data_IF_714616954267
#
_entry.id   IF_714616954267
#
_cell.length_a   1.000
_cell.length_b   1.000
_cell.length_c   1.000
_cell.angle_alpha   90.00
_cell.angle_beta   90.00
_cell.angle_gamma   90.00
#
_symmetry.space_group_name_H-M   'P 1'
#
loop_
_entity.id
_entity.type
_entity.pdbx_description
1 polymer ?
#
# COMPACT_ATOMS: atom_id res chain seq x y z
N UNK A 1 70.82 -49.53 76.22
CA UNK A 1 70.66 -50.53 75.17
C UNK A 1 69.22 -50.79 74.90
N UNK A 2 68.51 -51.24 75.57
CA UNK A 2 67.24 -52.01 75.41
C UNK A 2 65.91 -50.94 75.29
N UNK A 3 66.36 -49.59 76.39
CA UNK A 3 65.61 -48.31 76.06
C UNK A 3 65.80 -47.63 74.66
N UNK A 4 67.14 -47.47 74.40
CA UNK A 4 67.60 -47.11 72.79
C UNK A 4 66.30 -47.76 71.59
N UNK A 5 66.52 -49.42 71.43
CA UNK A 5 65.75 -49.71 70.39
C UNK A 5 64.59 -49.11 70.60
N UNK A 6 63.36 -49.16 71.77
CA UNK A 6 61.90 -49.07 71.55
C UNK A 6 61.93 -47.41 71.57
N UNK A 7 62.63 -46.59 71.79
CA UNK A 7 62.95 -45.57 71.48
C UNK A 7 63.34 -45.11 69.81
N UNK A 8 63.84 -45.84 68.96
CA UNK A 8 64.06 -45.92 67.77
C UNK A 8 63.12 -46.69 66.56
N UNK A 9 62.38 -47.33 67.64
CA UNK A 9 61.13 -48.07 66.61
C UNK A 9 59.94 -47.20 66.32
N UNK A 10 59.63 -46.25 67.85
CA UNK A 10 59.03 -45.19 67.84
C UNK A 10 59.04 -43.78 67.18
N UNK A 11 60.00 -43.42 66.91
CA UNK A 11 60.68 -42.43 66.12
C UNK A 11 60.44 -43.05 64.52
N UNK A 12 60.63 -43.92 64.33
CA UNK A 12 60.86 -44.59 62.70
C UNK A 12 59.25 -44.55 62.22
N UNK A 13 58.18 -45.53 63.30
CA UNK A 13 56.60 -45.01 63.09
C UNK A 13 56.16 -43.80 63.23
N UNK A 14 56.61 -42.74 63.89
CA UNK A 14 56.34 -41.62 64.09
C UNK A 14 56.62 -41.39 62.35
N UNK A 15 57.97 -41.28 61.86
CA UNK A 15 58.62 -41.13 61.08
C UNK A 15 57.26 -41.52 59.59
N UNK A 16 57.23 -42.63 59.92
CA UNK A 16 56.19 -43.50 58.41
C UNK A 16 54.71 -43.03 58.34
N UNK A 17 54.10 -42.48 59.48
CA UNK A 17 52.70 -41.78 59.78
C UNK A 17 52.76 -40.30 59.13
N UNK A 18 53.82 -39.50 59.42
CA UNK A 18 54.02 -38.15 59.15
C UNK A 18 54.34 -38.14 57.34
N UNK A 19 54.89 -38.78 57.18
CA UNK A 19 54.90 -39.40 55.58
C UNK A 19 53.54 -40.34 54.89
N UNK A 20 52.71 -40.42 55.65
CA UNK A 20 51.43 -40.66 55.26
C UNK A 20 50.47 -39.74 55.06
N UNK A 21 50.48 -38.99 56.28
CA UNK A 21 49.77 -37.88 56.41
C UNK A 21 50.12 -36.44 55.49
N UNK A 22 51.44 -36.28 54.83
CA UNK A 22 51.76 -35.73 53.96
C UNK A 22 51.35 -36.09 52.89
N UNK A 23 51.43 -37.61 52.17
CA UNK A 23 50.85 -38.24 50.73
C UNK A 23 49.48 -37.97 51.07
N UNK A 24 48.50 -37.88 52.05
CA UNK A 24 47.17 -37.75 52.41
C UNK A 24 46.29 -36.40 52.15
N UNK A 25 47.75 -35.57 52.72
CA UNK A 25 47.75 -34.06 52.61
C UNK A 25 47.26 -33.52 50.96
N UNK A 26 48.21 -34.16 50.48
CA UNK A 26 48.77 -33.68 48.40
C UNK A 26 47.68 -34.44 47.80
N UNK A 27 46.86 -35.95 48.86
CA UNK A 27 45.89 -36.14 47.88
C UNK A 27 44.54 -35.57 47.91
N UNK A 28 44.04 -35.01 49.40
CA UNK A 28 43.13 -33.86 49.10
C UNK A 28 43.29 -33.10 48.68
N UNK A 29 44.15 -32.37 48.38
CA UNK A 29 44.52 -31.04 47.81
C UNK A 29 44.31 -31.32 46.24
N UNK A 30 44.82 -32.58 45.56
CA UNK A 30 44.97 -32.89 43.95
C UNK A 30 43.25 -33.47 44.13
N UNK A 31 42.16 -33.77 44.91
CA UNK A 31 41.09 -34.00 44.77
C UNK A 31 39.88 -32.81 44.76
N UNK A 32 40.87 -31.89 45.78
CA UNK A 32 39.75 -30.66 45.45
C UNK A 32 40.11 -29.69 44.35
N UNK A 33 41.50 -29.74 43.71
CA UNK A 33 41.62 -29.25 42.64
C UNK A 33 40.35 -29.87 41.63
N UNK A 34 40.55 -31.24 41.34
CA UNK A 34 39.51 -32.17 40.47
C UNK A 34 38.38 -31.23 40.35
N UNK A 35 37.89 -31.43 41.88
CA UNK A 35 36.72 -31.75 42.31
C UNK A 35 36.10 -29.99 41.43
N UNK A 36 36.82 -28.77 41.74
CA UNK A 36 36.77 -27.32 41.32
C UNK A 36 36.32 -27.44 40.02
N UNK A 37 37.63 -28.17 38.99
CA UNK A 37 37.31 -28.18 37.40
C UNK A 37 36.42 -28.84 37.34
N UNK A 38 35.90 -30.07 37.67
CA UNK A 38 34.61 -30.67 37.42
C UNK A 38 33.84 -29.58 37.62
N UNK A 39 33.28 -29.12 38.68
CA UNK A 39 32.43 -28.16 38.73
C UNK A 39 32.23 -27.03 37.70
N UNK A 40 33.58 -26.48 37.61
CA UNK A 40 33.22 -25.77 36.95
C UNK A 40 33.25 -25.81 35.01
N UNK A 41 33.67 -27.25 34.89
CA UNK A 41 32.88 -27.78 33.33
C UNK A 41 31.14 -27.72 32.94
N UNK A 42 30.55 -28.11 34.58
CA UNK A 42 29.66 -28.84 34.73
C UNK A 42 28.68 -27.38 34.44
N UNK A 43 29.25 -25.93 35.55
CA UNK A 43 28.94 -24.94 34.71
C UNK A 43 28.77 -24.62 33.72
N UNK A 44 29.58 -24.66 32.82
CA UNK A 44 29.96 -24.01 31.59
C UNK A 44 29.23 -24.83 30.43
N UNK A 45 29.18 -26.33 30.92
CA UNK A 45 28.18 -27.53 30.12
C UNK A 45 26.30 -26.77 30.30
N UNK A 46 26.45 -26.72 31.59
CA UNK A 46 24.87 -26.01 31.62
C UNK A 46 25.08 -24.44 31.28
N UNK A 47 25.77 -23.29 31.18
CA UNK A 47 25.41 -22.05 30.33
C UNK A 47 25.09 -22.38 28.73
N UNK A 48 25.90 -23.47 28.22
CA UNK A 48 25.84 -23.63 27.19
C UNK A 48 24.02 -24.53 26.58
N UNK A 49 24.04 -24.97 27.32
CA UNK A 49 22.90 -26.15 27.24
C UNK A 49 21.63 -25.12 27.01
N UNK A 50 21.76 -23.95 28.47
CA UNK A 50 20.55 -22.79 28.60
C UNK A 50 20.60 -21.93 26.93
N UNK A 51 21.98 -21.77 26.74
CA UNK A 51 22.19 -20.96 25.36
C UNK A 51 21.27 -21.61 24.35
N UNK A 52 21.57 -22.88 24.23
CA UNK A 52 20.90 -23.62 22.88
C UNK A 52 19.33 -24.14 22.85
N UNK A 53 19.04 -24.06 24.21
CA UNK A 53 17.58 -23.69 24.29
C UNK A 53 17.16 -22.32 24.27
N UNK A 54 17.31 -21.13 24.48
CA UNK A 54 17.25 -19.67 24.26
C UNK A 54 16.95 -19.41 22.87
N UNK A 55 17.63 -20.34 22.22
CA UNK A 55 18.57 -19.94 20.53
C UNK A 55 17.20 -20.61 19.85
N UNK A 56 16.87 -21.76 20.26
CA UNK A 56 15.93 -22.91 19.84
C UNK A 56 14.66 -22.05 20.39
N UNK A 57 14.44 -21.61 21.14
CA UNK A 57 12.93 -21.17 21.65
C UNK A 57 12.72 -19.82 20.54
N UNK A 58 13.42 -18.77 20.47
CA UNK A 58 13.61 -17.60 19.32
C UNK A 58 13.42 -18.52 18.08
N UNK A 59 14.24 -19.49 17.62
CA UNK A 59 13.06 -20.12 16.70
C UNK A 59 12.35 -20.71 16.59
N UNK A 60 11.65 -20.42 17.02
CA UNK A 60 10.04 -21.80 17.23
C UNK A 60 9.21 -20.47 17.68
N UNK A 61 9.48 -19.82 18.29
CA UNK A 61 8.54 -18.24 17.87
C UNK A 61 8.29 -17.77 16.88
N UNK A 62 9.66 -17.31 15.90
CA UNK A 62 9.38 -17.23 14.61
C UNK A 62 9.21 -18.01 13.59
N UNK A 63 9.32 -19.39 13.70
CA UNK A 63 8.28 -20.16 12.98
C UNK A 63 7.05 -20.25 13.12
N UNK A 64 6.43 -19.81 14.96
CA UNK A 64 5.06 -19.73 14.90
C UNK A 64 4.53 -18.88 14.64
N UNK A 65 5.39 -17.16 14.04
CA UNK A 65 4.81 -15.97 13.41
C UNK A 65 4.69 -16.62 12.46
N UNK A 66 5.65 -17.14 11.39
CA UNK A 66 5.67 -17.24 10.08
C UNK A 66 4.28 -18.07 9.34
N UNK A 67 4.07 -19.02 10.34
CA UNK A 67 2.68 -20.17 10.18
C UNK A 67 1.60 -19.29 10.36
N UNK A 68 1.55 -18.12 11.52
CA UNK A 68 0.66 -17.51 11.50
C UNK A 68 -0.13 -15.98 10.47
N UNK A 69 0.76 -15.66 9.94
CA UNK A 69 0.76 -14.98 9.03
C UNK A 69 0.84 -15.63 7.60
N UNK A 70 1.58 -17.06 7.29
CA UNK A 70 0.69 -17.70 6.32
C UNK A 70 -0.68 -18.17 5.68
N UNK A 71 -1.01 -18.65 7.24
CA UNK A 71 -2.23 -18.48 7.48
C UNK A 71 -3.36 -17.22 7.20
N UNK A 72 -2.94 -16.62 7.95
CA UNK A 72 -3.65 -14.96 7.68
C UNK A 72 -4.01 -14.65 5.90
N UNK A 73 -2.49 -14.71 5.24
CA UNK A 73 -2.45 -14.64 3.52
C UNK A 73 -3.34 -15.84 2.91
N UNK A 74 -3.44 -16.59 3.21
CA UNK A 74 -4.14 -17.65 2.54
C UNK A 74 -5.60 -17.51 2.88
N UNK A 75 -6.17 -17.30 4.01
CA UNK A 75 -7.30 -16.68 4.20
C UNK A 75 -8.30 -15.17 3.21
N UNK A 76 -7.02 -14.25 3.53
CA UNK A 76 -7.42 -12.96 2.27
C UNK A 76 -6.91 -13.14 1.42
N UNK A 77 -6.56 -14.11 0.18
CA UNK A 77 -6.46 -15.10 -0.80
C UNK A 77 -8.04 -15.90 -1.24
N UNK A 78 -8.50 -16.56 -0.13
CA UNK A 78 -9.46 -17.01 -0.30
C UNK A 78 -10.75 -16.62 -0.43
N UNK A 79 -10.68 -15.44 0.28
CA UNK A 79 -11.64 -14.07 0.14
C UNK A 79 -12.14 -13.02 -0.61
N UNK A 80 -10.73 -13.15 -1.59
CA UNK A 80 -10.20 -12.36 -2.43
C UNK A 80 -10.56 -12.76 -3.36
N UNK A 81 -10.75 -14.26 -3.58
CA UNK A 81 -11.17 -15.36 -4.56
C UNK A 81 -12.51 -15.66 -4.79
N UNK A 82 -13.50 -15.26 -3.25
CA UNK A 82 -14.48 -15.56 -3.40
C UNK A 82 -15.18 -14.12 -3.52
N UNK A 83 -14.78 -12.66 -3.51
CA UNK A 83 -15.44 -11.42 -3.76
C UNK A 83 -15.31 -11.14 -5.09
N UNK A 84 -14.04 -11.48 -5.76
CA UNK A 84 -13.73 -12.13 -7.52
C UNK A 84 -15.02 -12.66 -8.05
N UNK A 85 -15.09 -13.72 -7.45
CA UNK A 85 -16.54 -14.69 -7.74
C UNK A 85 -17.39 -14.32 -8.15
N UNK A 86 -18.16 -13.19 -7.15
CA UNK A 86 -19.22 -13.04 -6.85
C UNK A 86 -19.26 -11.57 -7.63
N UNK A 87 -18.32 -10.71 -7.77
CA UNK A 87 -18.14 -9.53 -8.64
C UNK A 87 -18.18 -9.97 -10.34
N UNK A 88 -17.73 -11.20 -10.88
CA UNK A 88 -18.30 -11.87 -11.69
C UNK A 88 -20.03 -12.14 -12.56
N UNK A 89 -20.31 -12.76 -11.24
CA UNK A 89 -21.41 -12.86 -11.67
C UNK A 89 -22.48 -11.45 -11.87
N UNK A 90 -22.37 -10.77 -10.85
CA UNK A 90 -23.10 -9.62 -10.71
C UNK A 90 -22.64 -8.76 -12.19
N UNK A 91 -21.61 -8.77 -12.80
CA UNK A 91 -21.37 -8.25 -14.03
C UNK A 91 -22.08 -9.08 -15.22
N UNK A 92 -22.39 -10.79 -15.04
CA UNK A 92 -22.88 -10.99 -15.92
C UNK A 92 -24.80 -10.77 -15.90
N UNK A 93 -24.93 -10.50 -14.78
CA UNK A 93 -26.44 -10.32 -14.31
C UNK A 93 -26.76 -8.90 -14.88
N UNK A 94 -25.71 -7.50 -14.67
CA UNK A 94 -25.92 -6.56 -15.42
C UNK A 94 -26.00 -6.06 -16.75
N UNK A 95 -25.01 -6.77 -17.50
CA UNK A 95 -25.18 -7.37 -18.78
C UNK A 95 -26.20 -8.22 -19.67
N UNK A 96 -26.91 -9.04 -18.67
CA UNK A 96 -28.24 -9.57 -19.04
C UNK A 96 -29.23 -8.62 -18.48
N UNK A 97 -29.54 -7.62 -17.74
CA UNK A 97 -30.78 -6.81 -17.84
C UNK A 97 -30.43 -5.65 -18.41
N UNK A 98 -28.91 -5.02 -19.02
CA UNK A 98 -28.72 -4.28 -19.69
C UNK A 98 -29.25 -4.59 -21.29
N UNK A 99 -28.93 -5.83 -21.70
CA UNK A 99 -29.43 -6.71 -23.00
C UNK A 99 -31.20 -6.32 -22.90
N UNK A 100 -31.50 -7.03 -21.97
CA UNK A 100 -33.52 -6.73 -21.68
C UNK A 100 -33.70 -5.04 -22.11
N UNK A 101 -33.26 -4.16 -21.11
CA UNK A 101 -33.20 -2.60 -21.14
C UNK A 101 -33.13 -2.00 -22.84
N UNK A 102 -32.24 -2.82 -23.32
CA UNK A 102 -31.82 -2.02 -24.89
C UNK A 102 -33.25 -2.69 -25.79
N UNK A 103 -33.22 -4.05 -25.75
CA UNK A 103 -34.17 -4.37 -25.80
C UNK A 103 -35.63 -4.26 -26.24
N UNK A 104 -36.10 -3.38 -24.92
CA UNK A 104 -37.59 -2.93 -24.45
C UNK A 104 -37.14 -1.38 -25.16
N UNK A 105 -35.89 -0.85 -25.19
CA UNK A 105 -35.73 1.15 -25.68
C UNK A 105 -35.78 0.76 -27.21
N UNK A 106 -35.77 -0.02 -27.48
CA UNK A 106 -35.61 -0.08 -29.39
C UNK A 106 -37.34 -1.03 -29.60
N UNK A 107 -37.73 -1.61 -28.90
CA UNK A 107 -39.12 -1.93 -29.15
C UNK A 107 -40.70 -0.42 -28.70
N UNK A 108 -39.75 -0.15 -28.21
CA UNK A 108 -40.11 1.39 -27.59
C UNK A 108 -40.31 2.34 -28.63
N UNK A 109 -39.12 2.61 -29.51
CA UNK A 109 -38.71 3.83 -30.18
C UNK A 109 -39.73 3.04 -31.47
N UNK A 110 -39.34 1.98 -32.16
CA UNK A 110 -40.17 1.33 -33.19
C UNK A 110 -41.54 1.89 -33.06
N UNK A 111 -42.06 1.39 -31.80
CA UNK A 111 -43.80 1.90 -32.01
C UNK A 111 -43.43 3.72 -32.04
N UNK A 112 -42.71 4.63 -31.44
CA UNK A 112 -43.16 5.93 -31.46
C UNK A 112 -42.67 6.51 -32.95
N UNK A 113 -41.97 5.76 -33.35
CA UNK A 113 -41.72 6.34 -35.08
C UNK A 113 -42.87 5.92 -35.93
N UNK A 114 -43.63 4.42 -35.84
CA UNK A 114 -44.62 3.70 -36.24
C UNK A 114 -45.95 5.12 -36.08
N UNK A 115 -45.91 5.62 -34.81
CA UNK A 115 -47.19 6.43 -34.28
C UNK A 115 -46.84 7.97 -34.86
N UNK A 116 -45.90 8.39 -35.27
CA UNK A 116 -45.32 9.47 -35.73
C UNK A 116 -45.54 9.53 -37.36
N UNK A 117 -45.43 8.28 -38.23
CA UNK A 117 -45.59 7.94 -39.75
C UNK A 117 -47.28 7.71 -40.02
N UNK A 118 -48.01 7.47 -38.58
CA UNK A 118 -49.45 7.68 -38.72
C UNK A 118 -50.48 9.43 -38.71
N UNK A 119 -49.38 10.30 -38.06
CA UNK A 119 -49.87 11.25 -38.26
C UNK A 119 -49.66 12.62 -39.63
N UNK A 120 -50.80 13.13 -39.75
CA UNK A 120 -50.74 13.87 -40.98
C UNK A 120 -49.52 15.47 -40.85
N UNK A 121 -48.99 15.61 -42.21
CA UNK A 121 -47.69 16.49 -42.02
C UNK A 121 -48.10 18.15 -41.31
N UNK A 122 -49.45 18.57 -40.94
CA UNK A 122 -49.78 19.44 -40.30
C UNK A 122 -49.10 19.88 -39.21
N UNK A 123 -48.37 19.15 -38.33
CA UNK A 123 -48.07 19.28 -36.21
C UNK A 123 -46.49 18.92 -36.31
N UNK A 124 -45.75 18.81 -37.21
CA UNK A 124 -44.45 18.70 -37.46
C UNK A 124 -43.46 20.17 -36.75
N UNK A 125 -44.29 20.32 -35.40
CA UNK A 125 -43.71 21.86 -35.19
C UNK A 125 -42.33 21.30 -34.65
N UNK A 126 -41.05 21.71 -35.45
CA UNK A 126 -39.97 22.19 -34.96
C UNK A 126 -39.47 21.29 -33.43
N UNK A 127 -38.61 20.50 -33.91
CA UNK A 127 -37.46 19.97 -33.13
C UNK A 127 -36.30 20.76 -33.55
N UNK A 128 -35.68 21.87 -33.61
CA UNK A 128 -34.77 22.29 -34.62
C UNK A 128 -33.57 21.40 -32.77
N UNK A 129 -32.97 19.99 -33.11
CA UNK A 129 -31.24 20.24 -32.85
C UNK A 129 -30.47 21.25 -32.88
N UNK A 130 -30.41 21.98 -31.70
CA UNK A 130 -29.41 23.21 -32.12
C UNK A 130 -27.75 22.04 -32.04
N UNK A 131 -27.45 22.19 -33.18
CA UNK A 131 -25.70 22.22 -33.20
C UNK A 131 -25.07 23.03 -32.53
N UNK A 132 -24.74 22.73 -31.43
CA UNK A 132 -23.54 23.92 -30.92
C UNK A 132 -22.33 23.66 -31.26
N UNK A 133 -21.88 24.39 -32.49
CA UNK A 133 -20.78 23.93 -33.06
C UNK A 133 -19.30 24.80 -32.30
N UNK A 134 -19.00 24.00 -31.30
CA UNK A 134 -17.56 24.50 -30.54
C UNK A 134 -16.50 25.03 -31.45
N UNK A 135 -15.83 25.79 -31.03
CA UNK A 135 -14.79 25.89 -31.97
C UNK A 135 -13.05 25.84 -31.09
N UNK A 136 -12.16 24.66 -31.62
CA UNK A 136 -11.24 24.39 -30.84
C UNK A 136 -10.12 25.44 -31.06
N UNK A 137 -9.87 26.46 -29.77
CA UNK A 137 -8.97 27.51 -29.88
C UNK A 137 -7.57 27.32 -29.02
N UNK A 138 -6.33 26.94 -30.20
CA UNK A 138 -4.99 26.91 -29.61
C UNK A 138 -4.38 28.60 -28.89
N UNK A 139 -4.19 28.04 -27.41
CA UNK A 139 -3.83 29.00 -27.21
C UNK A 139 -2.02 28.79 -26.78
N UNK A 140 -1.21 29.18 -27.10
CA UNK A 140 0.31 29.63 -26.67
C UNK A 140 0.62 30.28 -25.51
N UNK A 141 1.06 29.76 -24.65
CA UNK A 141 1.54 30.10 -23.08
C UNK A 141 2.62 30.54 -23.14
N UNK A 142 3.63 31.11 -24.33
CA UNK A 142 5.05 31.21 -24.02
C UNK A 142 5.26 32.15 -23.47
N UNK A 143 6.26 32.22 -22.66
CA UNK A 143 6.40 32.96 -21.19
C UNK A 143 5.92 32.58 -19.33
N UNK A 144 6.44 31.88 -18.99
CA UNK A 144 6.31 31.58 -17.26
C UNK A 144 6.63 33.11 -16.91
N UNK A 145 6.23 33.84 -15.82
CA UNK A 145 6.17 34.45 -15.05
C UNK A 145 7.81 33.92 -14.57
N UNK A 146 8.43 34.65 -13.63
CA UNK A 146 9.47 34.66 -13.18
C UNK A 146 9.37 33.58 -11.97
N UNK A 147 7.91 33.62 -11.51
CA UNK A 147 7.60 32.47 -10.54
C UNK A 147 6.78 31.46 -10.92
N UNK A 148 7.20 30.64 -12.62
CA UNK A 148 6.29 29.68 -13.11
C UNK A 148 4.81 29.87 -12.98
N UNK A 149 4.02 30.89 -12.70
CA UNK A 149 2.48 31.31 -12.99
C UNK A 149 2.41 31.56 -14.21
N UNK A 150 1.61 31.06 -14.79
CA UNK A 150 0.37 31.19 -15.95
C UNK A 150 -0.80 32.55 -15.78
N UNK A 151 -0.79 32.64 -14.57
CA UNK A 151 -1.73 33.77 -14.03
C UNK A 151 -2.90 33.48 -14.60
N UNK A 152 -3.91 32.00 -14.07
CA UNK A 152 -5.55 31.93 -14.61
C UNK A 152 -5.48 30.91 -13.36
N UNK A 153 -6.29 30.71 -12.63
CA UNK A 153 -7.26 29.92 -11.42
C UNK A 153 -7.72 28.67 -12.46
N UNK A 154 -7.93 27.72 -12.24
CA UNK A 154 -8.53 26.20 -12.40
C UNK A 154 -9.67 25.88 -11.23
N UNK A 155 -10.59 25.46 -11.81
CA UNK A 155 -11.62 24.75 -10.77
C UNK A 155 -11.89 23.64 -11.91
N UNK A 156 -12.85 22.54 -10.70
CA UNK A 156 -13.72 21.42 -11.55
C UNK A 156 -12.55 20.03 -11.94
N UNK A 157 -13.01 19.18 -12.50
CA UNK A 157 -12.37 18.24 -12.77
C UNK A 157 -13.29 16.66 -11.81
N UNK A 158 -12.81 15.12 -11.95
CA UNK A 158 -13.44 14.01 -11.26
C UNK A 158 -13.49 14.15 -9.43
N UNK A 159 -12.38 15.11 -9.32
CA UNK A 159 -12.30 14.65 -7.96
C UNK A 159 -13.39 15.82 -7.14
N UNK A 160 -13.43 17.19 -7.63
CA UNK A 160 -13.80 18.15 -7.41
C UNK A 160 -14.41 19.06 -8.41
N UNK A 161 -15.93 18.62 -8.51
CA UNK A 161 -16.43 18.61 -9.85
C UNK A 161 -17.44 20.44 -9.39
N UNK A 162 -16.83 21.24 -10.24
CA UNK A 162 -17.10 22.36 -10.18
C UNK A 162 -19.20 22.43 -10.77
N UNK A 163 -19.79 21.92 -11.28
CA UNK A 163 -21.25 21.41 -11.36
C UNK A 163 -21.64 20.32 -11.34
N UNK A 164 -22.38 19.84 -10.45
CA UNK A 164 -23.29 18.40 -10.35
C UNK A 164 -23.33 18.20 -11.43
N UNK A 165 -22.45 17.21 -11.52
CA UNK A 165 -22.39 15.73 -12.70
C UNK A 165 -21.59 16.44 -13.61
N UNK A 166 -20.61 17.20 -13.52
CA UNK A 166 -19.49 17.66 -14.83
C UNK A 166 -18.63 17.95 -14.14
N UNK A 167 -17.77 16.81 -15.05
CA UNK A 167 -16.23 16.80 -14.75
C UNK A 167 -15.26 17.63 -15.51
N UNK A 168 -15.72 18.40 -16.11
CA UNK A 168 -15.03 18.89 -16.56
C UNK A 168 -14.39 20.38 -16.17
N UNK A 169 -13.10 20.89 -16.32
CA UNK A 169 -12.03 21.69 -15.74
C UNK A 169 -12.29 23.13 -16.09
N UNK A 170 -12.55 23.93 -15.72
CA UNK A 170 -13.04 25.04 -15.39
C UNK A 170 -12.05 26.52 -15.88
N UNK A 171 -11.50 27.12 -16.30
CA UNK A 171 -11.03 28.73 -15.58
C UNK A 171 -12.08 29.66 -15.35
N UNK A 172 -11.08 30.23 -14.13
CA UNK A 172 -12.34 30.78 -12.89
C UNK A 172 -12.07 32.19 -13.29
N UNK A 173 -10.51 32.43 -13.30
CA UNK A 173 -10.08 33.87 -13.19
C UNK A 173 -9.03 34.10 -13.76
N UNK A 174 -8.54 34.93 -14.68
CA UNK A 174 -7.35 35.18 -15.44
C UNK A 174 -7.06 36.61 -14.29
N UNK A 175 -5.52 36.54 -14.03
CA UNK A 175 -5.02 37.39 -13.40
C UNK A 175 -4.78 39.07 -14.44
N UNK A 176 -4.98 39.96 -14.18
CA UNK A 176 -4.45 41.06 -14.82
C UNK A 176 -2.72 41.85 -15.07
N UNK A 177 -2.35 41.71 -16.25
CA UNK A 177 -0.93 41.49 -16.49
C UNK A 177 -0.27 40.21 -16.85
N UNK A 178 -1.26 39.44 -16.67
CA UNK A 178 -0.34 37.94 -16.85
C UNK A 178 -0.71 37.44 -18.83
N UNK A 179 0.18 36.56 -18.78
CA UNK A 179 0.33 36.04 -20.19
C UNK A 179 -0.46 35.48 -20.60
N UNK A 180 -1.51 35.03 -19.90
CA UNK A 180 -2.92 34.65 -20.03
C UNK A 180 -4.42 35.64 -20.68
N UNK A 181 -4.16 36.84 -19.92
CA UNK A 181 -4.52 38.27 -20.33
C UNK A 181 -4.81 38.22 -21.48
N UNK A 182 -5.80 38.77 -22.07
CA UNK A 182 -6.60 39.07 -23.63
C UNK A 182 -6.90 37.61 -24.34
N UNK A 183 -6.21 36.49 -24.32
CA UNK A 183 -5.76 35.11 -25.00
C UNK A 183 -7.48 34.49 -24.66
N UNK A 184 -7.25 34.16 -23.30
CA UNK A 184 -8.69 33.72 -22.64
C UNK A 184 -9.75 34.54 -21.90
N UNK A 185 -10.59 34.83 -22.65
CA UNK A 185 -11.72 35.63 -22.46
C UNK A 185 -12.54 35.08 -21.84
N UNK A 186 -12.67 35.31 -20.17
CA UNK A 186 -13.69 35.09 -19.15
C UNK A 186 -15.23 35.23 -20.11
N UNK A 187 -16.11 34.40 -20.84
CA UNK A 187 -17.34 34.74 -21.10
C UNK A 187 -18.38 34.53 -20.22
N UNK A 188 -19.21 34.94 -19.75
CA UNK A 188 -20.15 34.75 -18.38
C UNK A 188 -20.27 33.43 -18.23
N UNK A 189 -19.89 32.13 -18.68
CA UNK A 189 -20.45 31.03 -18.73
C UNK A 189 -18.68 30.31 -18.57
N UNK A 190 -18.82 28.95 -17.72
CA UNK A 190 -17.61 28.38 -17.55
C UNK A 190 -16.95 28.07 -18.74
N UNK A 191 -15.95 27.58 -19.07
CA UNK A 191 -15.01 27.62 -20.35
C UNK A 191 -13.99 26.44 -20.02
N UNK A 192 -15.00 25.37 -20.50
CA UNK A 192 -14.02 23.68 -20.24
C UNK A 192 -12.68 23.34 -20.79
N UNK A 193 -12.17 23.27 -20.56
CA UNK A 193 -10.28 22.82 -20.44
C UNK A 193 -9.94 21.30 -20.39
N UNK A 194 -9.62 21.21 -21.60
CA UNK A 194 -9.14 19.47 -21.96
C UNK A 194 -7.73 19.56 -22.26
N UNK A 195 -6.64 18.96 -21.35
CA UNK A 195 -5.11 18.36 -21.72
C UNK A 195 -5.50 16.97 -21.90
N UNK A 196 -4.19 16.96 -22.91
CA UNK A 196 -3.74 16.12 -24.25
C UNK A 196 -2.58 15.67 -23.42
N UNK A 197 -1.87 14.11 -24.09
CA UNK A 197 -1.36 13.67 -23.29
C UNK A 197 0.74 13.89 -23.71
N UNK A 198 0.24 14.60 -25.31
CA UNK A 198 1.35 15.07 -26.67
C UNK A 198 1.51 16.07 -26.15
N UNK A 199 1.95 16.92 -24.93
CA UNK A 199 2.73 18.54 -24.70
C UNK A 199 1.56 19.48 -24.63
N UNK A 200 1.84 20.67 -23.49
CA UNK A 200 1.36 21.20 -23.14
C UNK A 200 0.50 22.00 -24.28
N UNK A 201 -0.71 21.54 -24.41
CA UNK A 201 -1.56 22.58 -25.46
C UNK A 201 -3.13 22.70 -24.84
N UNK A 202 -3.20 23.39 -24.80
CA UNK A 202 -4.14 24.25 -23.70
C UNK A 202 -5.89 24.34 -24.77
N UNK A 203 -6.39 23.89 -25.09
CA UNK A 203 -7.86 24.04 -25.62
C UNK A 203 -9.13 25.23 -24.72
N UNK A 204 -9.33 26.06 -25.84
CA UNK A 204 -10.62 26.83 -25.14
C UNK A 204 -11.77 27.26 -26.33
N UNK A 205 -13.26 27.02 -25.68
CA UNK A 205 -13.96 27.09 -26.52
C UNK A 205 -14.58 28.70 -26.64
N UNK A 206 -15.13 29.62 -27.42
CA UNK A 206 -15.95 30.48 -27.61
C UNK A 206 -17.27 30.50 -27.83
N UNK A 207 -18.27 31.12 -27.28
CA UNK A 207 -19.30 30.51 -27.39
C UNK A 207 -20.04 32.02 -28.65
N UNK A 208 -20.02 31.68 -29.73
CA UNK A 208 -20.67 32.55 -30.79
C UNK A 208 -21.43 33.98 -30.47
N UNK A 209 -21.25 34.74 -30.28
CA UNK A 209 -22.16 35.62 -30.32
C UNK A 209 -23.29 36.12 -31.51
N UNK A 210 -24.47 34.95 -31.25
CA UNK A 210 -26.24 35.50 -31.86
C UNK A 210 -26.21 36.64 -31.43
N UNK A 211 -26.54 37.46 -32.50
CA UNK A 211 -27.15 38.34 -31.87
C UNK A 211 -28.75 39.10 -31.68
N UNK A 212 -29.06 39.71 -31.22
CA UNK A 212 -30.68 40.11 -31.20
C UNK A 212 -30.85 41.10 -32.07
#
# INVERSE_FOLDING_TARGET
MVVDAVEKERVDNLEVANQELERLRKRVDRLQAELAEAHQEAEVSKRRRDWAFSERDKIVQERESIRTLCDRLRKERDRAVSDLAEALRDSDDIKKQRNEASKELKELKDKIESELEKEPPTNRSRHSTIDYEWDIIDVELNGLSKDGDLGFDLSGGREDPYYHNDYSIYVTSVQKGSVAEGKIKLVVFPAALRLFSDGPRCVFSERGRGGI
#
